data_IF_158146140939
#
_entry.id   IF_158146140939
#
_cell.length_a   1.000
_cell.length_b   1.000
_cell.length_c   1.000
_cell.angle_alpha   90.00
_cell.angle_beta   90.00
_cell.angle_gamma   90.00
#
_symmetry.space_group_name_H-M   'P 1'
#
loop_
_entity.id
_entity.type
_entity.pdbx_description
1 polymer ?
#
# COMPACT_ATOMS: atom_id res chain seq x y z
N UNK A 1 -6.67 6.22 -45.11
CA UNK A 1 -8.03 6.56 -44.25
C UNK A 1 -8.28 5.65 -43.46
N UNK A 2 -7.96 5.56 -42.51
CA UNK A 2 -8.86 4.37 -41.59
C UNK A 2 -9.64 4.95 -40.73
N UNK A 3 -10.82 3.89 -40.36
CA UNK A 3 -11.68 4.24 -39.17
C UNK A 3 -11.21 4.69 -37.63
N UNK A 4 -9.89 5.26 -37.55
CA UNK A 4 -9.39 5.62 -36.37
C UNK A 4 -9.60 7.00 -36.11
N UNK A 5 -9.75 7.96 -36.90
CA UNK A 5 -9.89 9.48 -36.85
C UNK A 5 -10.64 9.53 -36.46
N UNK A 6 -12.63 9.54 -36.71
CA UNK A 6 -13.82 9.32 -36.37
C UNK A 6 -14.27 9.38 -34.60
N UNK A 7 -13.56 8.83 -34.05
CA UNK A 7 -13.60 8.48 -32.46
C UNK A 7 -13.24 9.00 -31.70
N UNK A 8 -12.29 10.54 -32.08
CA UNK A 8 -11.27 11.33 -31.03
C UNK A 8 -12.47 12.77 -31.04
N UNK A 9 -13.15 13.04 -32.14
CA UNK A 9 -14.32 13.79 -32.09
C UNK A 9 -15.49 13.57 -31.73
N UNK A 10 -16.18 12.03 -31.35
CA UNK A 10 -17.17 12.04 -30.70
C UNK A 10 -16.94 12.26 -28.70
N UNK A 11 -14.96 12.29 -28.34
CA UNK A 11 -15.19 12.40 -26.62
C UNK A 11 -15.31 14.08 -26.23
N UNK A 12 -14.90 14.59 -27.32
CA UNK A 12 -15.13 16.16 -27.33
C UNK A 12 -16.64 16.58 -27.15
N UNK A 13 -17.54 15.95 -27.44
CA UNK A 13 -19.00 16.79 -27.71
C UNK A 13 -19.29 15.91 -26.29
N UNK A 14 -19.24 15.05 -25.76
CA UNK A 14 -19.77 14.41 -24.76
C UNK A 14 -19.60 14.93 -23.34
N UNK A 15 -18.73 15.55 -23.53
CA UNK A 15 -18.11 16.52 -22.46
C UNK A 15 -18.77 17.79 -21.71
N UNK A 16 -19.22 18.28 -22.91
CA UNK A 16 -20.66 19.24 -22.99
C UNK A 16 -21.93 18.78 -22.84
N UNK A 17 -22.17 17.21 -23.15
CA UNK A 17 -23.74 17.01 -22.93
C UNK A 17 -24.32 16.38 -21.91
N UNK A 18 -23.48 16.02 -20.87
CA UNK A 18 -23.56 15.38 -19.51
C UNK A 18 -23.47 16.91 -18.39
N UNK A 19 -23.46 17.92 -18.90
CA UNK A 19 -23.36 19.14 -18.42
C UNK A 19 -24.63 19.56 -17.75
N UNK A 20 -25.94 18.93 -18.74
CA UNK A 20 -27.20 19.68 -18.44
C UNK A 20 -28.30 18.68 -18.21
N UNK A 21 -28.11 17.79 -17.63
CA UNK A 21 -29.14 17.29 -16.98
C UNK A 21 -28.76 16.45 -15.09
N UNK A 22 -27.85 17.14 -14.72
CA UNK A 22 -27.94 16.65 -13.17
C UNK A 22 -28.93 18.02 -12.48
N UNK A 23 -29.85 17.18 -11.96
CA UNK A 23 -30.19 17.80 -10.88
C UNK A 23 -29.39 18.45 -10.12
N UNK A 24 -29.69 19.73 -9.32
CA UNK A 24 -28.94 20.54 -8.04
C UNK A 24 -29.01 19.54 -7.19
N UNK A 25 -27.83 19.18 -6.04
CA UNK A 25 -27.60 18.47 -5.35
C UNK A 25 -28.05 18.99 -4.34
N UNK A 26 -29.00 18.41 -3.28
CA UNK A 26 -29.49 18.56 -2.16
C UNK A 26 -29.23 19.86 -1.31
N UNK A 27 -29.33 20.58 -0.73
CA UNK A 27 -28.49 21.77 0.21
C UNK A 27 -28.30 20.79 1.48
N UNK A 28 -28.85 19.73 1.77
CA UNK A 28 -28.29 19.43 2.95
C UNK A 28 -27.11 18.36 2.85
N UNK A 29 -27.13 17.88 1.78
CA UNK A 29 -25.73 17.50 1.13
C UNK A 29 -24.48 18.12 0.65
N UNK A 30 -24.86 19.75 0.41
CA UNK A 30 -23.91 20.76 0.06
C UNK A 30 -23.26 21.27 1.55
N UNK A 31 -24.48 21.41 2.56
CA UNK A 31 -23.90 21.49 3.96
C UNK A 31 -23.16 20.62 4.64
N UNK A 32 -23.61 18.98 4.46
CA UNK A 32 -22.48 18.22 4.59
C UNK A 32 -20.67 18.04 4.50
N UNK A 33 -21.03 18.19 3.01
CA UNK A 33 -19.55 18.63 2.32
C UNK A 33 -19.10 19.95 2.88
N UNK A 34 -19.53 20.92 3.34
CA UNK A 34 -18.66 22.05 3.95
C UNK A 34 -18.74 21.98 5.00
N UNK A 35 -19.25 21.07 5.97
CA UNK A 35 -18.61 20.85 6.89
C UNK A 35 -17.56 19.72 7.64
N UNK A 36 -17.29 19.18 6.32
CA UNK A 36 -15.93 18.37 6.36
C UNK A 36 -15.14 18.91 6.22
N UNK A 37 -14.98 19.88 4.79
CA UNK A 37 -14.32 20.80 4.40
C UNK A 37 -13.61 22.06 5.44
N UNK A 38 -14.66 22.39 6.17
CA UNK A 38 -14.33 23.35 7.20
C UNK A 38 -12.97 22.83 8.47
N UNK A 39 -12.83 21.28 8.13
CA UNK A 39 -11.92 20.65 9.21
C UNK A 39 -10.40 20.82 8.51
N UNK A 40 -9.72 21.85 8.42
CA UNK A 40 -8.79 22.39 7.46
C UNK A 40 -7.26 21.78 8.35
N UNK A 41 -7.17 21.79 9.63
CA UNK A 41 -6.12 21.48 10.16
C UNK A 41 -6.92 20.95 11.43
N UNK A 42 -5.86 19.80 12.36
CA UNK A 42 -6.19 19.41 13.15
C UNK A 42 -5.38 17.96 13.66
N UNK A 43 -5.57 17.02 14.53
CA UNK A 43 -4.47 15.96 15.14
C UNK A 43 -6.28 14.90 15.02
N UNK A 44 -6.00 13.77 15.03
CA UNK A 44 -6.79 12.84 15.11
C UNK A 44 -6.11 11.69 15.20
N UNK A 45 -6.25 10.96 16.28
CA UNK A 45 -5.95 9.43 16.68
C UNK A 45 -7.22 8.78 16.77
N UNK A 46 -6.93 7.48 15.67
CA UNK A 46 -8.28 6.50 15.20
C UNK A 46 -7.47 5.40 15.36
N UNK A 47 -8.81 4.67 15.26
CA UNK A 47 -8.22 2.70 14.99
C UNK A 47 -9.12 2.35 14.15
N UNK A 48 -9.13 0.98 13.38
CA UNK A 48 -9.66 0.17 12.34
C UNK A 48 -9.62 -1.02 12.85
N UNK A 49 -10.59 -2.04 12.72
CA UNK A 49 -10.67 -3.57 12.80
C UNK A 49 -11.55 -3.88 11.87
N UNK A 50 -11.53 -4.70 10.98
CA UNK A 50 -11.55 -5.20 9.59
C UNK A 50 -11.96 -6.54 9.32
N UNK A 51 -13.07 -6.75 8.90
CA UNK A 51 -13.02 -8.66 8.72
C UNK A 51 -12.13 -9.54 8.37
N UNK A 52 -11.29 -8.61 7.43
CA UNK A 52 -9.88 -9.40 6.72
C UNK A 52 -9.09 -9.60 8.00
N UNK A 53 -9.29 -8.99 8.82
CA UNK A 53 -7.98 -9.28 10.42
C UNK A 53 -9.01 -9.19 11.38
N UNK A 54 -9.53 -10.30 11.83
CA UNK A 54 -10.52 -10.61 12.66
C UNK A 54 -9.94 -10.27 13.73
N UNK A 55 -10.36 -9.56 15.13
CA UNK A 55 -9.73 -9.25 16.53
C UNK A 55 -8.50 -8.48 16.35
N UNK A 56 -8.46 -7.89 15.36
CA UNK A 56 -7.10 -6.47 15.29
C UNK A 56 -7.68 -5.17 15.37
N UNK A 57 -7.44 -4.72 15.91
CA UNK A 57 -7.45 -3.00 15.78
C UNK A 57 -5.98 -2.23 15.62
N UNK A 58 -5.96 -1.80 14.11
CA UNK A 58 -5.00 -1.39 14.32
C UNK A 58 -5.31 0.08 14.38
N UNK A 59 -4.04 0.86 14.80
CA UNK A 59 -4.10 2.22 15.54
C UNK A 59 -3.16 3.30 14.44
N UNK A 60 -3.71 4.19 14.35
CA UNK A 60 -3.67 5.76 13.27
C UNK A 60 -3.42 6.85 14.30
N UNK A 61 -2.82 7.58 13.54
CA UNK A 61 -2.91 8.70 13.60
C UNK A 61 -2.81 9.97 12.28
N UNK A 62 -3.79 10.73 11.89
CA UNK A 62 -3.94 11.61 11.19
C UNK A 62 -3.68 13.07 11.43
N UNK A 63 -2.88 13.90 10.91
CA UNK A 63 -2.51 15.34 10.98
C UNK A 63 -2.65 16.06 9.99
N UNK A 64 -3.29 17.30 10.08
CA UNK A 64 -3.90 18.08 9.03
C UNK A 64 -3.43 19.78 9.26
N UNK A 65 -2.33 20.36 7.85
CA UNK A 65 -1.94 21.69 8.54
C UNK A 65 -3.27 22.38 7.43
N UNK A 66 -2.79 23.80 7.78
CA UNK A 66 -3.63 24.88 6.89
C UNK A 66 -4.14 24.80 6.25
N UNK A 67 -2.50 24.81 5.41
CA UNK A 67 -2.31 24.53 3.74
C UNK A 67 -2.93 23.34 3.02
N UNK A 68 -3.35 22.17 3.49
CA UNK A 68 -3.88 21.13 3.19
C UNK A 68 -2.62 19.88 2.88
N UNK A 69 -1.77 20.42 3.68
CA UNK A 69 -0.68 19.00 4.17
C UNK A 69 -1.65 17.89 5.08
N UNK A 70 -1.15 17.03 4.78
CA UNK A 70 -1.35 15.92 5.54
C UNK A 70 -0.50 14.52 5.98
N UNK A 71 -0.29 14.42 6.94
CA UNK A 71 0.64 13.28 7.78
C UNK A 71 -0.51 12.29 8.33
N UNK A 72 0.03 10.87 7.88
CA UNK A 72 -0.66 9.77 8.47
C UNK A 72 0.63 8.79 9.35
N UNK A 73 0.33 8.21 10.20
CA UNK A 73 1.26 7.59 10.30
C UNK A 73 0.46 6.18 10.79
N UNK A 74 1.03 4.83 10.92
CA UNK A 74 0.25 3.78 11.05
C UNK A 74 0.79 2.90 12.36
N UNK A 75 0.14 2.98 13.23
CA UNK A 75 1.06 2.82 14.52
C UNK A 75 0.63 1.47 15.37
N UNK A 76 0.50 0.29 14.25
CA UNK A 76 0.55 -1.05 14.50
C UNK A 76 -0.77 -1.61 15.07
N UNK A 77 -0.86 -3.00 15.57
CA UNK A 77 -1.80 -3.13 16.21
C UNK A 77 -2.05 -3.41 17.43
N UNK A 78 -2.45 -4.34 18.23
CA UNK A 78 -2.65 -4.51 19.92
C UNK A 78 -1.12 -5.09 20.36
N UNK A 79 -0.72 -6.19 19.30
CA UNK A 79 0.54 -6.79 19.29
C UNK A 79 1.91 -5.58 18.92
N UNK A 80 1.49 -4.87 18.98
CA UNK A 80 2.52 -3.20 18.41
C UNK A 80 2.66 -3.37 16.51
N UNK A 81 3.74 -3.16 16.88
CA UNK A 81 4.30 -2.94 14.78
C UNK A 81 4.35 -4.05 14.01
N UNK A 82 2.84 -4.26 13.31
CA UNK A 82 2.81 -5.79 12.88
C UNK A 82 2.16 -5.64 11.65
N UNK A 83 2.74 -5.93 10.28
CA UNK A 83 2.16 -6.14 9.20
C UNK A 83 1.49 -7.51 9.35
N UNK A 84 0.14 -7.59 8.53
CA UNK A 84 -0.11 -8.57 8.04
C UNK A 84 -0.42 -9.27 6.26
N UNK A 85 1.12 -8.96 5.75
CA UNK A 85 0.53 -9.43 4.38
C UNK A 85 -0.27 -10.23 3.86
N UNK A 86 -1.46 -9.83 2.88
CA UNK A 86 -2.09 -10.72 2.62
C UNK A 86 -2.00 -12.22 2.21
N UNK A 87 -2.15 -12.99 3.25
CA UNK A 87 -2.02 -14.80 2.81
C UNK A 87 -1.13 -14.87 3.99
N UNK A 88 -0.04 -14.44 4.78
CA UNK A 88 0.98 -14.87 5.85
C UNK A 88 0.47 -15.12 6.85
N UNK A 89 0.94 -16.98 7.48
CA UNK A 89 0.58 -17.19 8.67
C UNK A 89 1.18 -16.07 10.15
N UNK A 90 2.05 -15.76 9.88
CA UNK A 90 2.61 -14.99 11.09
C UNK A 90 2.83 -13.27 10.65
N UNK A 91 2.68 -12.53 11.93
CA UNK A 91 3.02 -11.34 11.46
C UNK A 91 4.52 -10.83 11.09
N UNK A 92 4.56 -9.58 10.30
CA UNK A 92 5.85 -9.34 9.93
C UNK A 92 6.01 -7.82 10.61
N UNK A 93 6.76 -8.30 11.74
CA UNK A 93 7.20 -6.73 12.73
C UNK A 93 7.93 -5.54 11.75
N UNK A 94 7.07 -4.54 11.52
CA UNK A 94 7.36 -3.39 11.28
C UNK A 94 7.66 -2.22 12.13
N UNK A 95 8.12 -1.04 11.65
CA UNK A 95 8.39 -0.23 12.31
C UNK A 95 7.48 1.26 12.36
N UNK A 96 6.63 1.96 12.82
CA UNK A 96 6.11 3.19 12.50
C UNK A 96 6.13 3.62 10.89
N UNK A 97 5.34 3.30 10.01
CA UNK A 97 5.42 4.04 8.96
C UNK A 97 4.49 5.37 8.47
N UNK A 98 5.39 6.61 8.43
CA UNK A 98 4.99 7.53 8.22
C UNK A 98 4.73 8.32 6.48
N UNK A 99 3.43 8.80 6.25
CA UNK A 99 3.00 8.69 5.03
C UNK A 99 3.03 9.84 5.51
N UNK A 100 3.54 11.51 4.20
CA UNK A 100 3.01 12.92 4.39
C UNK A 100 2.64 12.86 2.85
N UNK A 101 2.17 13.92 2.78
CA UNK A 101 1.50 15.02 1.90
C UNK A 101 1.51 16.12 2.16
N UNK A 102 2.60 16.59 1.38
CA UNK A 102 2.67 18.12 1.15
C UNK A 102 3.03 18.94 0.02
N UNK A 103 3.10 20.15 -0.28
CA UNK A 103 3.81 21.05 -1.65
C UNK A 103 4.73 20.01 -2.41
N UNK A 104 5.78 19.52 -1.62
CA UNK A 104 7.15 18.66 -2.26
C UNK A 104 6.63 17.19 -3.10
N UNK A 105 5.52 16.84 -2.30
CA UNK A 105 5.07 15.85 -3.26
C UNK A 105 4.74 14.75 -2.20
N UNK A 106 4.60 13.33 -2.45
CA UNK A 106 4.09 12.35 -1.27
C UNK A 106 5.71 11.86 -0.87
N UNK A 107 5.54 11.30 0.76
CA UNK A 107 6.58 11.06 1.32
C UNK A 107 6.05 9.58 1.82
N UNK A 108 7.55 8.68 2.32
CA UNK A 108 6.95 7.56 3.00
C UNK A 108 8.03 6.72 3.76
N UNK A 109 7.90 6.95 5.07
CA UNK A 109 9.35 6.71 6.17
C UNK A 109 8.61 5.55 6.80
N UNK A 110 9.82 4.81 6.83
CA UNK A 110 10.02 3.61 8.66
C UNK A 110 10.97 4.36 9.34
N UNK A 111 10.36 4.77 10.61
CA UNK A 111 11.22 5.48 11.72
C UNK A 111 12.63 5.04 11.62
N UNK A 112 13.05 3.47 11.57
CA UNK A 112 14.48 3.45 11.56
C UNK A 112 14.89 2.86 10.40
N UNK A 113 14.76 3.48 9.32
CA UNK A 113 14.84 2.98 7.97
C UNK A 113 15.82 4.09 7.60
N UNK A 114 17.35 3.82 6.61
CA UNK A 114 18.06 4.79 6.44
C UNK A 114 17.50 5.80 5.21
N UNK A 115 16.53 5.00 4.73
CA UNK A 115 15.86 5.86 3.41
C UNK A 115 14.40 6.38 3.50
N UNK A 116 14.44 7.32 2.43
CA UNK A 116 12.68 7.49 2.69
C UNK A 116 12.42 7.49 1.73
N UNK A 117 11.22 6.58 0.65
CA UNK A 117 10.75 7.21 -0.57
C UNK A 117 9.98 8.20 -0.42
N UNK A 118 10.27 9.21 -1.93
CA UNK A 118 9.67 10.22 -2.10
C UNK A 118 9.19 10.38 -3.76
N UNK A 119 8.06 10.52 -3.45
CA UNK A 119 7.39 10.93 -5.17
C UNK A 119 7.02 12.07 -5.20
N UNK A 120 7.74 13.14 -5.57
CA UNK A 120 7.21 14.77 -6.39
C UNK A 120 6.11 14.76 -7.14
N UNK A 121 5.75 15.51 -6.58
CA UNK A 121 4.40 16.40 -7.84
C UNK A 121 4.89 16.57 -9.08
N UNK A 122 4.88 16.04 -9.70
CA UNK A 122 5.16 16.56 -11.16
C UNK A 122 4.68 17.23 -11.70
N UNK A 123 5.10 18.54 -11.69
CA UNK A 123 4.29 19.71 -12.49
C UNK A 123 3.45 19.43 -13.16
N UNK A 124 2.08 19.87 -13.17
CA UNK A 124 0.92 19.92 -13.79
C UNK A 124 0.87 19.53 -15.59
N UNK A 125 1.91 19.55 -16.26
CA UNK A 125 2.32 19.63 -18.13
C UNK A 125 2.69 18.50 -18.79
N UNK A 126 3.09 17.78 -17.53
CA UNK A 126 3.80 16.27 -18.10
C UNK A 126 2.29 15.05 -18.36
N UNK A 127 2.08 14.39 -19.04
CA UNK A 127 1.41 13.04 -18.53
C UNK A 127 1.90 12.12 -17.71
N UNK A 128 1.15 11.72 -17.00
CA UNK A 128 1.44 10.55 -16.23
C UNK A 128 1.68 9.00 -17.07
N UNK A 129 3.01 8.73 -16.57
CA UNK A 129 3.06 7.84 -17.73
C UNK A 129 2.10 6.44 -16.65
N UNK A 130 1.53 6.15 -17.98
CA UNK A 130 0.08 5.05 -17.88
C UNK A 130 1.26 3.83 -16.95
N UNK A 131 1.55 3.63 -15.81
CA UNK A 131 2.26 2.48 -15.37
C UNK A 131 3.28 2.79 -14.58
N UNK A 132 3.43 3.94 -14.25
CA UNK A 132 4.25 4.44 -12.71
C UNK A 132 3.51 4.12 -11.41
N UNK A 133 3.79 2.77 -10.72
CA UNK A 133 3.21 2.83 -9.58
C UNK A 133 3.24 4.20 -8.67
N UNK A 134 2.42 5.34 -8.53
CA UNK A 134 2.44 6.44 -7.38
C UNK A 134 1.93 5.17 -6.27
N UNK A 135 2.79 5.62 -5.14
CA UNK A 135 2.24 5.01 -3.61
C UNK A 135 0.86 4.83 -3.70
N UNK A 136 -0.02 4.03 -3.22
CA UNK A 136 -1.49 4.15 -3.67
C UNK A 136 -1.77 5.44 -3.20
N UNK A 137 -2.46 6.45 -3.59
CA UNK A 137 -3.48 7.27 -2.44
C UNK A 137 -4.06 6.84 -1.65
N UNK A 138 -4.72 5.64 -2.29
CA UNK A 138 -5.18 4.78 -1.21
C UNK A 138 -4.81 4.17 -0.10
N UNK A 139 -3.00 4.77 0.53
CA UNK A 139 -2.71 4.04 1.45
C UNK A 139 -2.95 5.36 2.83
N UNK A 140 -3.42 6.53 2.11
CA UNK A 140 -3.56 7.98 3.05
C UNK A 140 -4.86 7.90 3.57
N UNK A 141 -5.39 7.34 4.47
CA UNK A 141 -6.91 7.51 5.09
C UNK A 141 -6.89 8.93 5.77
N UNK A 142 -8.01 9.70 4.89
CA UNK A 142 -7.94 10.94 5.40
C UNK A 142 -9.39 10.70 5.88
N UNK A 143 -9.02 10.58 7.16
CA UNK A 143 -10.34 10.37 8.06
C UNK A 143 -11.32 11.31 8.55
N UNK A 144 -11.16 12.55 8.06
CA UNK A 144 -11.98 13.47 7.87
C UNK A 144 -13.24 13.31 6.64
N UNK A 145 -13.13 12.53 6.14
CA UNK A 145 -14.10 11.66 5.11
C UNK A 145 -14.90 10.39 5.54
N UNK A 146 -14.31 10.29 6.80
CA UNK A 146 -15.17 8.97 7.39
C UNK A 146 -16.83 9.27 7.62
N UNK A 147 -17.42 8.35 7.30
CA UNK A 147 -18.86 8.03 7.48
C UNK A 147 -19.44 9.13 6.31
N UNK A 148 -19.17 9.20 5.22
CA UNK A 148 -19.84 9.64 4.35
C UNK A 148 -20.28 8.69 3.20
N UNK A 149 -20.01 7.85 2.65
CA UNK A 149 -19.90 6.45 2.07
C UNK A 149 -20.89 5.66 2.95
N UNK A 150 -21.34 4.43 1.97
CA UNK A 150 -21.87 3.50 2.53
C UNK A 150 -21.27 2.13 2.41
N UNK A 151 -20.08 2.28 1.81
CA UNK A 151 -18.88 1.60 1.90
C UNK A 151 -17.37 2.22 2.77
N UNK A 152 -16.87 1.65 3.54
CA UNK A 152 -15.41 1.74 3.56
C UNK A 152 -14.17 2.19 2.55
N UNK A 153 -14.17 3.36 2.07
CA UNK A 153 -12.82 4.01 1.26
C UNK A 153 -12.19 3.87 1.32
N UNK A 154 -11.63 3.02 1.90
CA UNK A 154 -9.89 3.22 2.37
C UNK A 154 -8.94 3.29 1.19
N UNK A 155 -9.95 2.80 0.29
CA UNK A 155 -8.71 3.12 -1.07
C UNK A 155 -9.53 4.34 -2.02
N UNK A 156 -10.35 5.11 -1.81
CA UNK A 156 -11.36 6.26 -2.71
C UNK A 156 -10.40 7.34 -2.28
N UNK A 157 -9.61 7.60 -1.90
CA UNK A 157 -8.61 8.79 -1.63
C UNK A 157 -8.44 10.20 -2.62
N UNK A 158 -8.55 9.60 -3.94
CA UNK A 158 -8.26 10.86 -5.11
C UNK A 158 -9.25 11.74 -6.05
N UNK A 159 -10.41 11.93 -5.12
CA UNK A 159 -11.16 12.75 -5.77
C UNK A 159 -11.57 14.32 -5.05
N UNK A 160 -11.41 15.27 -5.31
CA UNK A 160 -11.55 16.50 -4.27
C UNK A 160 -13.05 17.04 -3.90
N UNK A 161 -13.63 15.65 -4.23
CA UNK A 161 -15.28 16.07 -3.75
C UNK A 161 -15.73 14.70 -3.35
N UNK A 162 -16.34 14.35 -1.98
CA UNK A 162 -17.27 13.28 -1.79
C UNK A 162 -18.44 13.26 -2.92
N UNK A 163 -18.96 14.85 -3.41
CA UNK A 163 -20.03 14.74 -4.15
C UNK A 163 -19.85 14.88 -5.75
N UNK A 164 -18.37 14.55 -5.90
CA UNK A 164 -17.98 14.37 -7.63
C UNK A 164 -18.62 13.08 -7.37
N UNK A 165 -18.08 12.01 -6.31
CA UNK A 165 -18.00 10.87 -6.36
C UNK A 165 -19.78 10.53 -6.09
N UNK A 166 -20.50 11.05 -5.27
CA UNK A 166 -21.67 11.04 -4.93
C UNK A 166 -22.81 11.42 -6.49
N UNK A 167 -22.05 11.73 -7.26
CA UNK A 167 -22.51 12.27 -8.48
C UNK A 167 -22.25 10.95 -9.32
N UNK A 168 -20.81 10.15 -9.53
CA UNK A 168 -20.59 9.12 -10.52
C UNK A 168 -21.18 7.99 -9.85
N UNK A 169 -21.46 7.46 -8.44
CA UNK A 169 -21.82 6.18 -8.28
C UNK A 169 -20.80 5.44 -7.44
N UNK A 170 -20.61 4.96 -6.41
CA UNK A 170 -19.66 4.17 -5.51
C UNK A 170 -18.70 3.75 -6.01
N UNK A 171 -18.82 2.57 -7.65
CA UNK A 171 -17.95 2.07 -8.22
C UNK A 171 -18.41 2.06 -9.55
N UNK A 172 -19.13 2.93 -9.98
CA UNK A 172 -19.20 2.69 -11.86
C UNK A 172 -19.36 3.73 -12.58
N UNK A 173 -18.34 3.70 -13.83
CA UNK A 173 -18.12 4.35 -14.91
C UNK A 173 -19.93 3.96 -15.67
N UNK A 174 -21.06 4.42 -15.65
CA UNK A 174 -21.79 5.34 -16.28
C UNK A 174 -22.85 5.50 -15.78
N UNK A 175 -23.20 5.68 -14.71
CA UNK A 175 -24.70 5.98 -14.54
C UNK A 175 -24.73 7.18 -13.46
N UNK A 176 -24.83 8.75 -14.56
CA UNK A 176 -25.33 9.31 -13.43
C UNK A 176 -26.31 9.57 -12.43
N UNK A 177 -26.94 10.10 -11.07
CA UNK A 177 -27.64 9.95 -10.13
C UNK A 177 -29.01 10.89 -10.91
N UNK A 178 -30.22 10.46 -11.33
CA UNK A 178 -30.70 11.01 -12.23
C UNK A 178 -32.22 11.78 -11.48
N UNK A 179 -32.26 11.36 -9.98
CA UNK A 179 -33.15 12.10 -8.95
C UNK A 179 -32.55 12.24 -7.83
N UNK A 180 -33.01 13.18 -7.24
CA UNK A 180 -32.51 13.55 -6.11
C UNK A 180 -34.02 13.87 -4.89
N UNK A 181 -34.38 13.40 -3.70
CA UNK A 181 -35.11 13.60 -2.98
C UNK A 181 -34.40 14.42 -1.78
N UNK A 182 -34.88 15.27 -1.09
CA UNK A 182 -34.58 15.53 -0.27
C UNK A 182 -36.42 15.73 0.92
N UNK A 183 -36.01 15.28 2.00
CA UNK A 183 -37.07 15.49 2.88
C UNK A 183 -36.96 15.47 4.19
N UNK A 184 -37.75 16.24 5.66
CA UNK A 184 -37.32 16.12 6.47
C UNK A 184 -37.82 15.11 7.69
N UNK A 185 -36.90 14.18 8.00
CA UNK A 185 -37.59 13.27 8.81
C UNK A 185 -37.22 13.44 10.49
N UNK A 186 -38.06 13.79 11.20
CA UNK A 186 -38.46 14.63 12.81
C UNK A 186 -36.86 15.88 12.85
N UNK A 187 -36.10 15.46 13.20
CA UNK A 187 -34.76 16.32 13.56
C UNK A 187 -33.86 16.45 12.59
N UNK A 188 -34.04 15.27 11.78
CA UNK A 188 -32.92 14.75 10.54
C UNK A 188 -33.37 15.13 9.21
N UNK A 189 -32.05 15.19 8.41
CA UNK A 189 -32.51 15.50 6.76
C UNK A 189 -32.58 14.04 6.13
N UNK A 190 -33.85 13.28 5.69
CA UNK A 190 -32.89 12.25 5.00
C UNK A 190 -32.74 12.95 3.40
N UNK A 191 -31.58 12.48 2.80
CA UNK A 191 -31.22 13.05 1.58
C UNK A 191 -31.35 11.31 0.72
N UNK A 192 -31.93 11.28 -0.31
CA UNK A 192 -32.09 10.05 -1.31
C UNK A 192 -31.12 10.70 -2.84
N UNK A 193 -30.65 9.83 -3.27
CA UNK A 193 -30.40 9.41 -4.60
C UNK A 193 -30.51 8.23 -5.29
N UNK A 194 -31.21 8.32 -6.54
CA UNK A 194 -31.98 7.13 -7.38
C UNK A 194 -31.15 7.50 -8.89
N UNK A 195 -30.34 6.17 -8.92
CA UNK A 195 -29.31 5.84 -9.87
C UNK A 195 -30.06 5.12 -10.78
N UNK A 196 -29.23 5.52 -12.57
CA UNK A 196 -30.34 5.13 -13.50
C UNK A 196 -30.61 3.50 -13.58
N UNK A 197 -29.93 3.03 -13.23
CA UNK A 197 -30.03 1.02 -13.11
C UNK A 197 -31.43 1.01 -12.14
N UNK A 198 -31.30 1.83 -11.09
CA UNK A 198 -32.84 1.87 -9.93
C UNK A 198 -32.19 1.79 -8.48
N UNK A 199 -30.67 1.83 -8.79
CA UNK A 199 -30.29 1.88 -7.28
C UNK A 199 -30.29 2.62 -6.57
N UNK A 200 -30.03 2.88 -5.22
CA UNK A 200 -30.92 3.76 -4.25
C UNK A 200 -29.49 4.16 -3.35
N UNK A 201 -29.50 5.11 -2.87
CA UNK A 201 -28.17 5.81 -1.72
C UNK A 201 -28.98 7.08 -1.21
N UNK A 202 -29.03 6.29 0.12
CA UNK A 202 -29.92 7.23 1.01
C UNK A 202 -28.80 7.64 2.54
N UNK A 203 -29.02 9.04 2.97
CA UNK A 203 -28.18 9.68 3.41
C UNK A 203 -29.44 10.09 5.01
N UNK A 204 -29.08 9.71 5.98
CA UNK A 204 -29.75 10.71 7.10
C UNK A 204 -29.00 11.37 7.94
N UNK A 205 -29.22 12.51 8.02
CA UNK A 205 -27.88 13.83 8.19
C UNK A 205 -28.58 14.47 9.63
N UNK A 206 -27.93 14.86 10.34
CA UNK A 206 -27.96 15.16 11.41
C UNK A 206 -27.08 16.71 11.78
N UNK A 207 -28.52 18.11 11.12
CA UNK A 207 -27.84 19.69 11.39
C UNK A 207 -27.85 20.18 12.68
N UNK A 208 -28.18 19.22 13.72
CA UNK A 208 -27.90 19.50 14.92
C UNK A 208 -26.76 19.49 15.14
N UNK A 209 -25.92 18.39 15.10
CA UNK A 209 -24.59 18.03 15.33
C UNK A 209 -23.91 18.05 14.24
N UNK A 210 -23.45 19.31 13.59
CA UNK A 210 -22.74 19.86 12.64
C UNK A 210 -22.76 19.55 11.38
N UNK A 211 -23.85 19.14 11.03
CA UNK A 211 -24.64 18.33 9.64
C UNK A 211 -23.42 16.86 9.23
N UNK A 212 -23.55 15.88 10.02
CA UNK A 212 -22.76 15.18 10.10
C UNK A 212 -24.19 13.81 10.14
N UNK A 213 -23.54 12.84 8.74
CA UNK A 213 -24.79 11.80 8.61
C UNK A 213 -24.53 10.73 9.35
N UNK A 214 -25.81 10.19 9.91
CA UNK A 214 -25.37 9.63 11.20
C UNK A 214 -26.15 8.06 10.98
N UNK A 215 -26.18 7.93 9.18
CA UNK A 215 -26.59 7.12 8.46
C UNK A 215 -26.57 7.23 7.22
N UNK A 216 -26.02 5.96 6.33
CA UNK A 216 -25.59 6.02 4.99
C UNK A 216 -26.17 4.74 4.49
N UNK A 217 -27.07 4.60 3.63
CA UNK A 217 -27.12 3.06 2.98
C UNK A 217 -27.31 2.88 1.74
N UNK A 218 -26.44 2.32 1.39
CA UNK A 218 -26.51 1.51 -0.79
C UNK A 218 -27.45 0.85 -0.93
N UNK A 219 -28.38 0.69 -1.97
CA UNK A 219 -29.00 -0.76 -2.08
C UNK A 219 -29.60 -0.47 -3.69
N UNK A 220 -29.14 -2.20 -4.16
CA UNK A 220 -29.30 -2.35 -5.67
C UNK A 220 -30.88 -2.44 -5.98
N UNK A 221 -30.85 -2.38 -7.41
CA UNK A 221 -32.35 -1.85 -7.96
C UNK A 221 -33.07 -3.23 -7.38
N UNK A 222 -32.86 -4.43 -6.95
CA UNK A 222 -32.93 -5.66 -7.05
C UNK A 222 -33.26 -5.87 -5.63
N UNK A 223 -32.63 -4.95 -4.10
CA UNK A 223 -32.73 -5.34 -3.32
C UNK A 223 -31.96 -6.40 -2.27
N UNK A 224 -31.26 -7.02 -3.33
CA UNK A 224 -30.39 -7.86 -2.74
C UNK A 224 -29.11 -7.89 -2.23
N UNK A 225 -28.14 -6.60 -2.67
CA UNK A 225 -27.18 -5.86 -2.25
C UNK A 225 -27.13 -4.95 -1.79
N UNK A 226 -27.02 -4.46 -0.67
CA UNK A 226 -26.93 -3.84 0.66
C UNK A 226 -25.80 -3.50 1.06
N UNK A 227 -25.38 -2.13 1.07
CA UNK A 227 -24.21 -1.64 2.03
C UNK A 227 -25.02 -0.71 3.22
N UNK A 228 -24.50 -0.35 4.23
CA UNK A 228 -24.65 0.27 5.00
C UNK A 228 -23.47 0.94 5.97
N UNK A 229 -23.56 2.38 6.30
CA UNK A 229 -22.12 2.88 6.85
C UNK A 229 -23.05 3.60 8.02
N UNK A 230 -23.09 3.10 9.52
CA UNK A 230 -23.91 3.83 10.49
C UNK A 230 -22.49 4.78 11.54
N UNK A 231 -23.11 5.81 11.91
CA UNK A 231 -22.14 6.82 12.43
C UNK A 231 -22.55 7.15 13.54
N UNK A 232 -21.87 6.84 14.63
CA UNK A 232 -22.18 7.56 15.83
C UNK A 232 -21.34 8.77 16.20
N UNK A 233 -22.14 9.88 16.44
CA UNK A 233 -21.42 11.65 16.45
C UNK A 233 -21.59 11.91 17.57
N UNK A 234 -20.35 12.40 17.83
CA UNK A 234 -20.11 13.08 19.51
C UNK A 234 -19.12 14.05 18.99
N UNK A 235 -19.32 15.13 20.43
CA UNK A 235 -18.65 16.37 20.50
C UNK A 235 -17.14 16.15 20.72
N UNK A 236 -16.06 16.77 20.46
CA UNK A 236 -14.95 16.15 20.30
C UNK A 236 -14.09 17.68 20.31
N UNK A 237 -13.45 17.89 21.37
CA UNK A 237 -12.72 19.31 21.58
C UNK A 237 -13.51 21.03 20.78
N UNK A 238 -14.65 21.08 20.87
CA UNK A 238 -16.12 21.92 20.56
C UNK A 238 -16.30 21.71 19.08
N UNK A 239 -15.79 20.17 18.36
CA UNK A 239 -16.62 19.64 17.19
C UNK A 239 -17.70 18.71 16.57
N UNK A 240 -18.43 18.55 16.04
CA UNK A 240 -19.21 17.16 15.94
C UNK A 240 -18.54 16.64 15.18
N UNK A 241 -17.54 15.19 15.33
CA UNK A 241 -17.26 14.23 14.99
C UNK A 241 -17.90 13.08 14.76
N UNK A 242 -17.55 12.03 13.73
CA UNK A 242 -18.29 10.59 14.17
C UNK A 242 -17.03 10.33 14.60
N UNK A 243 -17.22 9.72 15.77
CA UNK A 243 -16.52 8.99 17.46
C UNK A 243 -16.53 7.69 16.74
N UNK A 244 -17.17 6.38 16.27
CA UNK A 244 -17.66 5.29 15.62
C UNK A 244 -18.11 5.15 14.57
N UNK A 245 -17.32 4.78 13.50
CA UNK A 245 -18.19 4.44 12.03
C UNK A 245 -18.13 2.87 11.99
N UNK A 246 -19.72 2.30 11.98
CA UNK A 246 -19.91 1.04 11.31
C UNK A 246 -20.20 0.35 10.06
N UNK A 247 -18.93 0.27 9.20
CA UNK A 247 -19.17 -0.51 7.45
C UNK A 247 -19.91 -1.93 7.88
N UNK A 248 -21.23 -1.62 7.11
CA UNK A 248 -21.74 -3.35 7.21
C UNK A 248 -22.23 -3.95 5.53
N UNK A 249 -22.38 -4.90 5.27
CA UNK A 249 -22.64 -5.35 3.98
C UNK A 249 -23.63 -6.75 4.44
N UNK A 250 -24.95 -6.57 3.85
CA UNK A 250 -26.36 -7.16 4.24
C UNK A 250 -26.67 -7.34 5.59
N UNK A 251 -26.23 -6.48 6.79
CA UNK A 251 -26.50 -6.63 7.87
C UNK A 251 -25.23 -6.97 8.52
N UNK A 252 -23.88 -7.70 8.46
CA UNK A 252 -22.82 -7.91 8.46
C UNK A 252 -21.99 -6.70 8.86
N UNK A 253 -21.36 -6.20 9.77
CA UNK A 253 -20.55 -5.62 9.70
C UNK A 253 -19.01 -6.10 9.08
N UNK A 254 -18.26 -5.35 8.47
CA UNK A 254 -17.18 -5.85 8.07
C UNK A 254 -16.04 -4.87 8.05
N UNK A 255 -16.14 -3.80 8.86
CA UNK A 255 -15.60 -2.95 9.30
C UNK A 255 -15.86 -2.08 10.38
N UNK A 256 -15.15 -1.25 11.14
CA UNK A 256 -15.26 -0.62 11.87
C UNK A 256 -14.16 0.34 12.33
N UNK A 257 -14.79 1.87 12.60
CA UNK A 257 -13.58 2.74 12.75
C UNK A 257 -13.74 3.12 13.79
N UNK A 258 -12.63 3.57 15.06
CA UNK A 258 -13.09 4.18 16.31
C UNK A 258 -12.60 5.35 16.76
N UNK A 259 -12.51 6.99 16.09
CA UNK A 259 -11.94 7.64 16.22
C UNK A 259 -11.79 8.08 18.22
N UNK A 260 -10.80 8.19 18.24
CA UNK A 260 -10.06 8.04 19.94
C UNK A 260 -10.53 9.51 20.93
N UNK A 261 -9.74 10.03 19.56
CA UNK A 261 -9.46 11.84 19.98
C UNK A 261 -9.26 12.93 18.93
N UNK A 262 -10.06 13.62 18.84
CA UNK A 262 -10.35 14.48 16.94
C UNK A 262 -10.13 15.84 17.91
N UNK A 263 -9.17 16.52 17.61
CA UNK A 263 -9.09 18.27 17.63
C UNK A 263 -8.85 18.63 16.11
N UNK A 264 -9.42 19.45 15.96
CA UNK A 264 -9.47 20.67 14.51
C UNK A 264 -9.56 22.26 14.46
N UNK A 265 -8.94 22.41 13.97
CA UNK A 265 -8.67 24.37 13.71
C UNK A 265 -8.65 24.82 14.63
N UNK A 266 -7.41 24.64 15.47
CA UNK A 266 -6.50 25.02 16.63
C UNK A 266 -5.17 26.21 16.54
N UNK A 267 -5.48 27.34 17.05
CA UNK A 267 -4.44 27.67 16.37
C UNK A 267 -2.94 27.91 16.73
N UNK A 268 -2.27 26.03 17.27
CA UNK A 268 -1.64 26.13 17.07
C UNK A 268 -1.22 24.79 16.66
N UNK A 269 -2.47 24.86 15.62
CA UNK A 269 -2.12 23.89 14.30
C UNK A 269 -1.04 24.44 13.17
N UNK A 270 0.13 23.39 12.85
CA UNK A 270 1.08 23.51 11.76
C UNK A 270 0.22 24.00 10.87
N UNK A 271 1.02 25.14 10.22
CA UNK A 271 1.01 25.72 9.22
C UNK A 271 0.68 25.31 7.89
N UNK A 272 1.89 24.51 7.82
CA UNK A 272 2.51 23.27 6.69
C UNK A 272 3.40 22.14 7.04
N UNK A 273 3.61 21.33 6.65
CA UNK A 273 4.48 19.84 7.31
C UNK A 273 5.71 19.87 5.97
N UNK A 274 7.00 19.85 7.29
CA UNK A 274 7.95 19.51 6.45
C UNK A 274 8.30 17.72 6.40
N UNK A 275 10.12 17.59 6.45
CA UNK A 275 10.93 16.23 6.61
C UNK A 275 10.96 16.64 8.21
N UNK A 276 10.58 17.29 8.96
CA UNK A 276 10.98 17.61 10.44
C UNK A 276 9.32 16.41 10.89
N UNK A 277 8.08 16.61 10.45
CA UNK A 277 6.89 16.08 11.06
C UNK A 277 7.17 14.37 10.39
N UNK A 278 8.26 14.06 9.45
CA UNK A 278 7.67 12.63 9.12
C UNK A 278 9.44 12.19 10.30
N UNK A 279 9.97 12.76 11.25
CA UNK A 279 11.02 12.19 12.04
C UNK A 279 12.03 11.52 11.16
N UNK A 280 12.56 12.63 9.99
CA UNK A 280 13.94 12.49 9.52
C UNK A 280 14.90 12.72 10.23
N UNK A 281 15.92 11.74 10.38
CA UNK A 281 17.05 12.44 10.62
C UNK A 281 18.39 12.66 9.83
N UNK A 282 19.33 13.41 9.97
CA UNK A 282 20.35 13.75 9.10
C UNK A 282 20.77 12.79 8.49
N UNK A 283 21.41 12.73 7.05
CA UNK A 283 21.76 11.38 6.34
C UNK A 283 20.99 10.28 5.91
N UNK A 284 19.69 10.32 6.37
CA UNK A 284 18.79 9.91 5.36
C UNK A 284 18.80 9.65 3.80
N UNK A 285 18.91 8.87 3.35
CA UNK A 285 19.05 9.00 1.86
C UNK A 285 17.11 8.95 1.51
N UNK A 286 17.16 9.91 0.55
CA UNK A 286 15.89 10.30 0.06
C UNK A 286 16.21 9.82 -1.36
N UNK A 287 15.04 8.01 -1.92
CA UNK A 287 15.21 7.72 -2.83
C UNK A 287 13.94 8.45 -3.62
N UNK A 288 13.82 9.03 -4.96
CA UNK A 288 13.29 9.52 -5.96
C UNK A 288 12.23 8.20 -6.45
N UNK A 289 11.40 8.11 -6.28
CA UNK A 289 10.33 7.05 -6.95
C UNK A 289 9.74 7.00 -8.42
N UNK A 290 9.62 8.67 -8.88
CA UNK A 290 9.27 8.49 -10.51
C UNK A 290 10.86 8.57 -11.28
N UNK A 291 10.47 7.66 -12.27
CA UNK A 291 11.26 6.95 -13.19
C UNK A 291 12.17 8.55 -13.85
N UNK A 292 11.29 9.41 -14.04
CA UNK A 292 12.01 10.47 -14.98
C UNK A 292 12.95 11.20 -14.23
N UNK A 293 12.64 11.84 -12.67
CA UNK A 293 13.64 11.97 -11.37
C UNK A 293 14.67 10.91 -11.27
N UNK A 294 14.71 9.88 -11.61
CA UNK A 294 15.85 9.26 -11.10
C UNK A 294 16.86 9.12 -12.12
N UNK A 295 16.24 9.35 -13.73
CA UNK A 295 17.42 9.78 -14.79
C UNK A 295 17.89 11.12 -14.46
N UNK A 296 16.80 12.35 -14.02
CA UNK A 296 17.59 13.82 -13.38
C UNK A 296 18.43 13.39 -12.28
N UNK A 297 18.57 12.92 -11.85
CA UNK A 297 19.94 13.20 -10.52
C UNK A 297 20.28 11.86 -10.64
N UNK A 298 21.69 12.37 -11.38
CA UNK A 298 22.67 11.31 -11.30
C UNK A 298 23.05 11.45 -10.13
N UNK A 299 23.23 11.98 -9.08
CA UNK A 299 23.57 11.55 -7.44
C UNK A 299 22.51 10.98 -6.64
N UNK A 300 23.17 10.46 -5.38
CA UNK A 300 22.25 10.22 -3.99
C UNK A 300 21.69 11.76 -3.74
N UNK A 301 20.33 11.66 -3.05
CA UNK A 301 19.99 12.66 -2.20
C UNK A 301 19.88 12.55 -0.83
N UNK A 302 19.98 13.57 -0.13
CA UNK A 302 19.96 13.39 1.63
C UNK A 302 18.82 14.48 2.49
N UNK A 303 18.55 13.74 3.07
CA UNK A 303 17.81 15.12 4.23
C UNK A 303 18.99 14.81 5.16
N UNK A 304 19.63 16.51 5.42
CA UNK A 304 20.39 17.33 6.08
C UNK A 304 19.86 17.58 7.30
N UNK A 305 18.87 17.67 7.88
CA UNK A 305 18.17 18.17 9.21
C UNK A 305 16.74 19.37 8.73
N UNK A 306 17.10 20.15 7.37
CA UNK A 306 16.40 21.20 7.29
C UNK A 306 15.97 20.55 5.95
N UNK A 307 16.32 20.33 5.13
CA UNK A 307 15.99 20.09 3.65
C UNK A 307 16.81 18.89 3.01
N UNK A 308 15.75 18.42 1.63
CA UNK A 308 17.12 17.82 0.77
C UNK A 308 18.29 17.82 -0.09
N UNK A 309 19.29 17.32 0.04
CA UNK A 309 20.25 18.00 -0.70
C UNK A 309 21.15 17.08 -1.34
N UNK A 310 21.89 17.40 -2.56
CA UNK A 310 22.69 16.41 -2.98
C UNK A 310 23.77 15.53 -2.75
N UNK A 311 24.49 14.35 -2.32
CA UNK A 311 25.24 13.75 -2.29
C UNK A 311 26.25 14.33 -1.82
N UNK A 312 27.02 15.35 -2.69
CA UNK A 312 28.26 15.87 -2.93
C UNK A 312 28.20 17.03 -1.77
N UNK A 313 27.14 17.88 -2.05
CA UNK A 313 27.00 18.44 -0.74
C UNK A 313 27.06 18.11 0.58
N UNK A 314 26.08 16.79 0.54
CA UNK A 314 26.20 16.70 2.29
C UNK A 314 27.62 15.59 2.54
N UNK A 315 27.97 14.94 1.56
CA UNK A 315 29.77 14.63 2.38
C UNK A 315 30.42 15.62 2.38
N UNK A 316 30.40 16.78 1.55
CA UNK A 316 31.38 18.17 1.91
C UNK A 316 31.25 18.67 3.45
N UNK A 317 29.75 18.75 3.44
CA UNK A 317 29.57 19.20 4.83
C UNK A 317 30.07 18.15 6.17
N UNK A 318 30.06 17.38 6.06
CA UNK A 318 30.21 15.48 6.48
C UNK A 318 31.94 16.58 7.07
N UNK A 319 32.67 16.03 5.97
CA UNK A 319 33.88 16.69 5.87
C UNK A 319 34.13 17.83 6.39
N UNK A 320 33.51 18.62 6.18
CA UNK A 320 33.97 20.36 6.85
C UNK A 320 33.37 20.25 8.35
N UNK A 321 33.00 19.26 8.65
CA UNK A 321 32.38 18.96 9.92
C UNK A 321 30.79 20.02 10.54
N UNK A 322 30.78 20.49 9.16
CA UNK A 322 29.75 21.41 8.93
C UNK A 322 28.21 20.91 10.06
N UNK A 323 28.36 19.33 9.57
CA UNK A 323 26.81 18.64 9.97
C UNK A 323 27.20 17.08 10.44
N UNK A 324 26.62 16.89 11.20
CA UNK A 324 26.38 15.61 11.90
C UNK A 324 25.68 14.65 11.58
N UNK A 325 25.86 13.20 11.05
CA UNK A 325 25.14 12.17 11.08
C UNK A 325 23.70 12.06 11.90
N UNK A 326 22.57 11.11 11.77
CA UNK A 326 21.75 11.22 12.63
C UNK A 326 21.87 10.05 13.31
N UNK A 327 21.34 10.01 13.97
CA UNK A 327 21.67 8.58 15.33
C UNK A 327 21.46 7.02 14.50
N UNK A 328 20.24 6.99 13.69
CA UNK A 328 19.94 5.79 13.41
C UNK A 328 21.29 5.51 12.28
N UNK A 329 21.86 6.63 11.51
CA UNK A 329 22.54 6.14 10.49
C UNK A 329 23.85 6.04 11.31
N UNK A 330 23.88 6.33 12.21
CA UNK A 330 25.39 6.50 13.36
C UNK A 330 25.53 4.93 13.84
N UNK A 331 24.91 4.22 14.39
CA UNK A 331 24.43 2.89 14.98
C UNK A 331 24.29 2.07 13.70
N UNK A 332 23.97 2.57 12.58
CA UNK A 332 24.02 1.22 11.58
C UNK A 332 25.48 1.39 10.93
N UNK A 333 26.48 2.61 11.15
CA UNK A 333 27.76 2.18 10.63
C UNK A 333 28.67 1.54 11.59
N UNK A 334 28.38 2.04 13.05
CA UNK A 334 29.06 1.06 14.59
C UNK A 334 28.23 -0.50 14.44
N UNK A 335 27.06 -0.88 13.19
CA UNK A 335 26.92 -2.28 13.05
C UNK A 335 25.37 -2.48 14.47
N UNK A 336 25.06 -1.63 15.06
CA UNK A 336 24.11 -1.76 15.65
C UNK A 336 22.78 -1.27 15.18
N UNK A 337 21.77 -2.10 16.06
CA UNK A 337 20.15 -1.62 15.82
C UNK A 337 19.76 0.06 15.97
N UNK A 338 18.91 0.43 15.23
CA UNK A 338 18.52 1.76 15.73
C UNK A 338 18.15 2.03 16.98
N UNK A 339 18.83 3.30 17.43
CA UNK A 339 18.81 3.32 18.79
C UNK A 339 17.16 3.71 19.56
N UNK A 340 16.27 3.62 18.47
CA UNK A 340 15.01 3.61 18.72
C UNK A 340 14.05 2.30 18.64
N UNK A 341 15.11 0.99 18.42
CA UNK A 341 14.65 -0.17 18.63
C UNK A 341 14.40 -0.57 19.85
N UNK A 342 13.08 -1.33 20.54
CA UNK A 342 13.20 -1.59 21.67
C UNK A 342 14.28 -3.24 22.26
N UNK A 343 14.50 -3.73 23.08
CA UNK A 343 14.94 -5.33 23.06
C UNK A 343 14.05 -6.29 22.45
N UNK A 344 12.69 -6.34 22.83
CA UNK A 344 11.84 -6.74 21.78
C UNK A 344 11.63 -6.34 20.16
N UNK A 345 11.67 -5.70 19.83
CA UNK A 345 11.74 -4.89 18.13
C UNK A 345 12.62 -5.89 17.76
N UNK A 346 14.23 -5.78 18.25
CA UNK A 346 15.10 -6.41 17.81
C UNK A 346 15.40 -7.58 17.94
N UNK A 347 14.99 -8.45 19.11
CA UNK A 347 14.57 -9.75 18.78
C UNK A 347 13.45 -10.17 17.69
N UNK A 348 12.51 -9.68 17.50
CA UNK A 348 11.43 -10.07 16.24
C UNK A 348 12.12 -10.06 15.13
N UNK A 349 12.91 -8.59 14.78
CA UNK A 349 13.26 -8.23 13.75
C UNK A 349 14.36 -9.37 13.19
N UNK A 350 15.13 -9.91 14.25
CA UNK A 350 16.28 -11.08 13.63
C UNK A 350 15.78 -12.37 13.75
N UNK A 351 14.56 -12.81 13.84
CA UNK A 351 13.76 -13.91 14.22
C UNK A 351 13.06 -13.74 12.72
N UNK A 352 12.62 -12.52 12.11
CA UNK A 352 12.48 -12.15 10.96
C UNK A 352 13.42 -12.22 9.71
N UNK A 353 14.32 -11.45 9.71
CA UNK A 353 15.16 -11.41 9.20
C UNK A 353 15.83 -13.23 8.67
N UNK A 354 15.86 -13.70 10.09
CA UNK A 354 16.11 -15.19 9.68
C UNK A 354 15.09 -16.05 8.76
N UNK A 355 14.37 -15.75 8.95
CA UNK A 355 12.93 -16.53 8.05
C UNK A 355 12.89 -15.30 6.89
N UNK A 356 13.24 -14.47 6.70
CA UNK A 356 12.98 -14.35 5.02
C UNK A 356 14.76 -14.38 4.53
N UNK A 357 15.43 -14.11 4.82
CA UNK A 357 16.95 -14.71 4.75
C UNK A 357 16.60 -16.27 4.39
N UNK A 358 16.15 -16.78 4.88
CA UNK A 358 16.34 -18.25 5.01
C UNK A 358 15.03 -18.90 3.61
N UNK A 359 13.89 -17.87 3.96
CA UNK A 359 13.13 -18.35 2.77
C UNK A 359 13.13 -17.91 1.36
N UNK A 360 13.75 -16.65 1.30
CA UNK A 360 14.63 -15.99 0.01
C UNK A 360 15.40 -17.39 -0.63
N UNK A 361 16.26 -17.43 0.22
CA UNK A 361 17.51 -18.35 0.01
C UNK A 361 17.12 -19.96 -0.12
N UNK A 362 15.94 -20.40 0.17
CA UNK A 362 16.36 -22.06 0.42
C UNK A 362 15.26 -22.15 -0.11
N UNK A 363 13.59 -21.10 0.05
CA UNK A 363 12.82 -21.95 -0.81
C UNK A 363 12.70 -20.99 -2.02
N UNK A 364 13.03 -20.44 -2.47
CA UNK A 364 13.28 -20.08 -3.59
C UNK A 364 13.98 -20.87 -4.51
N UNK A 365 14.98 -21.70 -4.18
CA UNK A 365 15.32 -22.32 -4.94
C UNK A 365 14.38 -23.65 -5.49
N UNK A 366 13.50 -24.27 -4.28
CA UNK A 366 12.70 -25.28 -4.65
C UNK A 366 11.48 -24.97 -5.00
N UNK A 367 11.37 -23.23 -5.19
CA UNK A 367 9.80 -23.07 -5.95
C UNK A 367 10.12 -22.41 -7.12
N UNK A 368 11.42 -22.17 -7.25
CA UNK A 368 12.01 -22.42 -8.94
C UNK A 368 11.61 -23.92 -9.47
N UNK A 369 11.83 -24.83 -9.17
CA UNK A 369 11.99 -25.99 -9.14
C UNK A 369 10.46 -26.29 -9.59
N UNK A 370 9.61 -26.22 -8.49
CA UNK A 370 8.09 -26.66 -9.11
C UNK A 370 7.76 -25.60 -10.51
N UNK A 371 7.79 -24.29 -10.39
CA UNK A 371 7.59 -23.76 -11.40
C UNK A 371 8.27 -24.44 -12.95
N UNK A 372 9.80 -24.66 -12.92
CA UNK A 372 9.74 -25.82 -14.03
C UNK A 372 9.32 -26.69 -14.51
N UNK A 373 8.82 -27.35 -13.35
CA UNK A 373 8.17 -28.97 -14.07
C UNK A 373 6.39 -28.97 -13.95
N UNK A 374 6.12 -27.62 -13.78
CA UNK A 374 5.05 -26.95 -13.91
C UNK A 374 4.99 -26.70 -15.67
N UNK A 375 5.74 -25.72 -15.90
CA UNK A 375 5.98 -25.21 -17.22
C UNK A 375 6.59 -26.17 -18.04
N UNK A 376 7.70 -27.41 -17.37
CA UNK A 376 8.01 -29.11 -18.61
C UNK A 376 6.47 -29.68 -18.62
N UNK A 377 5.20 -29.40 -17.63
CA UNK A 377 4.53 -30.71 -17.63
C UNK A 377 3.23 -29.86 -18.99
N UNK A 378 3.06 -28.61 -19.31
CA UNK A 378 2.74 -27.64 -20.10
C UNK A 378 3.17 -28.09 -21.25
N UNK A 379 4.62 -27.47 -21.80
CA UNK A 379 5.23 -27.17 -22.53
C UNK A 379 5.12 -28.99 -23.60
N UNK A 380 5.43 -29.84 -23.13
CA UNK A 380 5.31 -31.33 -23.71
C UNK A 380 3.69 -32.37 -23.39
N UNK A 381 2.64 -30.69 -22.90
CA UNK A 381 1.47 -31.60 -23.10
C UNK A 381 1.27 -32.79 -22.01
N UNK A 382 1.76 -32.80 -21.02
CA UNK A 382 1.96 -34.35 -20.75
C UNK A 382 0.88 -34.63 -20.30
N UNK A 383 0.21 -35.82 -20.56
CA UNK A 383 -0.92 -36.47 -19.73
C UNK A 383 -0.60 -36.78 -18.32
N UNK A 384 -2.15 -37.52 -17.64
CA UNK A 384 -2.20 -37.40 -16.03
C UNK A 384 -0.99 -38.14 -15.52
N UNK A 385 -0.70 -39.35 -16.23
CA UNK A 385 0.04 -40.21 -15.58
C UNK A 385 1.59 -40.02 -15.43
N UNK A 386 1.88 -39.58 -16.62
CA UNK A 386 3.52 -38.46 -17.19
C UNK A 386 3.12 -37.45 -16.49
N UNK A 387 2.27 -36.44 -16.07
CA UNK A 387 2.51 -35.43 -14.94
C UNK A 387 2.54 -35.72 -13.54
N UNK A 388 1.92 -37.19 -13.17
CA UNK A 388 1.97 -37.58 -11.61
C UNK A 388 3.32 -38.13 -11.59
N UNK A 389 3.97 -38.33 -13.02
CA UNK A 389 5.30 -39.29 -12.79
C UNK A 389 6.19 -38.31 -12.44
N UNK A 390 6.38 -37.02 -13.42
CA UNK A 390 7.09 -35.38 -13.42
C UNK A 390 7.18 -35.14 -11.50
N UNK A 391 5.69 -34.82 -11.30
CA UNK A 391 5.39 -34.75 -9.76
C UNK A 391 5.99 -35.27 -8.83
N UNK A 392 6.05 -36.49 -9.32
CA UNK A 392 7.06 -37.38 -8.52
C UNK A 392 8.47 -37.30 -8.27
N UNK A 393 9.12 -37.04 -9.47
CA UNK A 393 10.54 -36.58 -9.30
C UNK A 393 10.89 -35.33 -8.52
N UNK A 394 10.20 -34.66 -9.23
CA UNK A 394 10.27 -33.05 -8.64
C UNK A 394 10.13 -33.46 -6.73
N UNK A 395 9.44 -34.26 -6.16
CA UNK A 395 9.40 -34.78 -4.91
C UNK A 395 10.41 -34.96 -4.33
N UNK A 396 10.60 -35.93 -4.72
CA UNK A 396 12.06 -36.78 -4.30
C UNK A 396 13.39 -35.78 -4.53
N UNK A 397 13.34 -34.99 -5.56
CA UNK A 397 14.82 -34.02 -5.80
C UNK A 397 14.29 -33.20 -3.97
N UNK A 398 13.10 -32.42 -4.33
CA UNK A 398 13.02 -31.58 -3.04
C UNK A 398 13.41 -32.02 -1.95
N UNK A 399 13.30 -33.43 -1.83
CA UNK A 399 13.28 -34.60 -0.05
C UNK A 399 14.63 -34.26 0.07
N UNK A 400 15.69 -34.58 -1.35
CA UNK A 400 17.39 -34.64 -1.15
C UNK A 400 17.87 -33.01 -1.20
N UNK A 401 17.08 -31.99 -1.95
CA UNK A 401 17.64 -30.76 -1.22
C UNK A 401 17.53 -30.43 0.05
N UNK A 402 16.19 -30.66 0.72
CA UNK A 402 15.71 -29.96 1.84
C UNK A 402 16.48 -30.84 2.73
N UNK A 403 17.25 -32.65 2.85
CA UNK A 403 18.03 -32.62 3.84
C UNK A 403 19.56 -32.25 3.79
N UNK A 404 20.15 -31.72 2.41
CA UNK A 404 21.02 -30.81 2.04
C UNK A 404 20.60 -29.39 2.72
N UNK A 405 19.24 -28.90 2.81
CA UNK A 405 18.81 -27.52 3.61
C UNK A 405 19.33 -27.46 4.94
N UNK A 406 18.71 -28.44 5.84
CA UNK A 406 18.69 -29.09 7.08
C UNK A 406 20.13 -28.85 7.83
N UNK A 407 20.84 -29.22 7.38
CA UNK A 407 22.37 -29.56 7.28
C UNK A 407 23.23 -28.32 7.11
N UNK A 408 23.17 -27.90 5.89
CA UNK A 408 24.04 -26.37 5.46
C UNK A 408 22.95 -25.14 5.58
N UNK A 409 21.88 -25.12 6.29
CA UNK A 409 20.77 -23.86 6.33
C UNK A 409 21.90 -22.92 7.14
N UNK A 410 22.30 -22.90 8.33
CA UNK A 410 23.16 -21.97 9.00
C UNK A 410 24.13 -21.52 8.24
N UNK A 411 24.66 -22.04 7.83
CA UNK A 411 26.19 -21.85 6.64
C UNK A 411 25.33 -21.06 5.77
N UNK A 412 24.49 -21.37 5.25
CA UNK A 412 24.34 -20.12 3.87
C UNK A 412 23.64 -19.37 4.55
N UNK A 413 22.83 -19.28 5.50
CA UNK A 413 22.71 -17.87 6.49
C UNK A 413 23.61 -16.91 6.33
N UNK A 414 24.61 -17.58 7.33
CA UNK A 414 25.43 -16.56 7.83
C UNK A 414 26.14 -16.10 6.46
N UNK A 415 26.75 -16.77 5.35
CA UNK A 415 27.22 -16.09 4.18
C UNK A 415 26.06 -15.18 3.32
N UNK A 416 24.59 -15.58 3.33
CA UNK A 416 23.46 -14.65 3.06
C UNK A 416 23.25 -13.15 3.86
N UNK A 417 24.00 -13.39 5.38
CA UNK A 417 24.20 -12.29 6.19
C UNK A 417 25.24 -10.91 6.04
N UNK A 418 26.21 -11.92 4.84
CA UNK A 418 27.46 -11.12 4.70
C UNK A 418 27.17 -10.21 3.73
N UNK A 419 26.20 -10.32 2.86
CA UNK A 419 25.64 -9.13 1.53
C UNK A 419 25.16 -7.97 2.45
N UNK A 420 24.96 -8.04 3.57
CA UNK A 420 24.16 -6.87 4.20
C UNK A 420 25.08 -6.30 5.50
N UNK A 421 25.90 -6.90 5.59
CA UNK A 421 26.75 -5.50 6.43
C UNK A 421 27.52 -4.67 6.11
N UNK A 422 27.44 -3.95 6.09
CA UNK A 422 27.70 -2.11 5.81
C UNK A 422 28.83 -2.27 6.02
N UNK A 423 29.67 -2.87 7.25
CA UNK A 423 31.42 -2.59 7.78
C UNK A 423 31.92 -3.37 6.87
N UNK A 424 31.81 -4.70 5.98
CA UNK A 424 32.72 -5.61 5.41
C UNK A 424 32.96 -4.75 3.85
N UNK A 425 32.21 -3.31 3.85
CA UNK A 425 32.27 -2.68 2.14
C UNK A 425 32.19 -3.25 0.91
N UNK A 426 32.93 -2.96 -0.14
CA UNK A 426 32.62 -3.69 -1.23
C UNK A 426 33.08 -4.82 -1.47
N UNK A 427 34.08 -5.23 -1.10
CA UNK A 427 34.63 -6.55 -0.87
C UNK A 427 34.56 -7.54 -0.32
N UNK A 428 33.60 -7.12 0.78
CA UNK A 428 32.97 -8.22 1.77
C UNK A 428 31.55 -8.64 1.26
N UNK A 429 30.88 -7.88 0.72
CA UNK A 429 29.75 -8.41 -0.47
C UNK A 429 30.20 -9.09 -1.45
N UNK A 430 31.59 -8.94 -2.27
CA UNK A 430 31.58 -9.86 -3.16
C UNK A 430 32.34 -11.32 -2.28
N UNK A 431 32.69 -12.01 -1.38
CA UNK A 431 33.36 -12.83 -0.97
C UNK A 431 31.72 -13.09 -0.04
N UNK A 432 31.15 -13.09 0.69
CA UNK A 432 30.02 -13.18 0.77
C UNK A 432 29.07 -14.05 -0.57
N UNK A 433 28.93 -13.39 -1.57
CA UNK A 433 28.79 -14.02 -2.85
C UNK A 433 29.53 -15.06 -3.19
N UNK A 434 30.78 -15.33 -3.21
CA UNK A 434 31.47 -16.42 -3.55
C UNK A 434 31.25 -17.45 -2.42
N UNK A 435 30.60 -17.21 -1.53
CA UNK A 435 30.58 -18.21 -0.53
C UNK A 435 29.21 -18.82 -0.27
N UNK A 436 28.43 -18.23 -0.74
CA UNK A 436 26.93 -18.13 -1.11
C UNK A 436 26.46 -19.35 -2.16
N UNK A 437 27.75 -19.03 -3.23
CA UNK A 437 27.13 -19.33 -4.68
C UNK A 437 28.19 -20.67 -4.42
N UNK A 438 28.93 -20.62 -3.85
CA UNK A 438 29.92 -22.21 -3.18
C UNK A 438 28.72 -22.89 -2.50
N UNK A 439 28.25 -22.80 -1.93
CA UNK A 439 26.90 -23.18 -0.79
C UNK A 439 25.84 -23.57 -1.23
N UNK A 440 25.23 -23.20 -2.46
CA UNK A 440 24.24 -23.35 -3.34
C UNK A 440 24.50 -24.25 -4.54
N UNK A 441 26.21 -24.51 -4.97
CA UNK A 441 26.23 -25.58 -6.03
C UNK A 441 26.09 -26.77 -5.84
N UNK A 442 25.75 -27.25 -4.75
CA UNK A 442 24.68 -28.55 -4.34
C UNK A 442 23.40 -28.92 -4.43
N UNK A 443 23.24 -27.90 -4.86
CA UNK A 443 21.31 -27.85 -4.93
C UNK A 443 21.29 -27.61 -6.34
N UNK A 444 22.26 -26.56 -6.96
CA UNK A 444 22.23 -26.69 -8.46
C UNK A 444 22.86 -27.88 -9.53
N UNK A 445 23.43 -28.57 -8.71
CA UNK A 445 23.84 -29.87 -9.27
C UNK A 445 21.95 -30.98 -9.37
N UNK A 446 21.52 -30.99 -8.00
CA UNK A 446 20.50 -31.75 -7.86
C UNK A 446 19.32 -31.35 -9.23
N UNK A 447 19.41 -29.88 -9.32
CA UNK A 447 18.32 -29.08 -10.65
C UNK A 447 19.62 -30.40 -11.63
N UNK A 448 20.19 -29.68 -12.05
CA UNK A 448 21.23 -30.21 -13.81
C UNK A 448 21.48 -31.43 -13.39
N UNK A 449 21.68 -32.27 -12.52
CA UNK A 449 21.77 -33.35 -12.88
C UNK A 449 20.72 -34.58 -12.51
N UNK A 450 19.92 -34.12 -11.97
CA UNK A 450 18.82 -35.16 -11.57
C UNK A 450 17.28 -34.89 -12.36
N UNK A 451 16.88 -33.62 -11.86
CA UNK A 451 15.61 -32.86 -11.94
C UNK A 451 15.48 -33.31 -13.33
N UNK A 452 16.23 -31.78 -14.09
CA UNK A 452 16.20 -32.30 -15.71
C UNK A 452 16.54 -33.57 -16.33
N UNK A 453 17.09 -34.10 -16.31
CA UNK A 453 17.66 -35.44 -16.93
C UNK A 453 16.47 -36.31 -16.78
N UNK A 454 15.72 -36.25 -15.47
CA UNK A 454 15.22 -37.62 -15.17
C UNK A 454 13.44 -37.05 -15.61
N UNK A 455 13.66 -35.93 -15.71
CA UNK A 455 11.77 -35.28 -16.66
C UNK A 455 12.37 -35.20 -17.92
N UNK A 456 13.03 -34.89 -18.44
CA UNK A 456 13.22 -35.04 -20.36
C UNK A 456 13.65 -36.59 -20.61
N UNK A 457 13.32 -37.60 -19.63
CA UNK A 457 12.68 -38.84 -19.61
C UNK A 457 11.50 -39.13 -20.07
N UNK A 458 10.77 -38.34 -19.80
CA UNK A 458 9.00 -38.70 -19.44
C UNK A 458 8.65 -38.51 -20.49
N UNK A 459 8.63 -37.29 -21.57
CA UNK A 459 7.71 -37.03 -23.11
C UNK A 459 8.11 -38.11 -23.66
N UNK A 460 6.97 -38.37 -24.77
CA UNK A 460 7.26 -39.87 -25.88
C UNK A 460 7.89 -38.58 -26.81
N UNK A 461 8.47 -39.33 -27.37
CA UNK A 461 9.35 -38.67 -28.87
C UNK A 461 8.16 -38.13 -29.33
N UNK A 462 7.14 -38.32 -29.68
CA UNK A 462 6.08 -37.54 -30.65
C UNK A 462 5.54 -35.82 -29.84
N UNK A 463 5.38 -36.45 -28.55
CA UNK A 463 5.43 -35.17 -27.57
C UNK A 463 6.79 -34.09 -27.52
N UNK A 464 7.84 -34.63 -27.48
CA UNK A 464 9.22 -33.89 -28.01
C UNK A 464 9.49 -33.06 -29.58
N UNK A 465 8.87 -33.72 -30.49
CA UNK A 465 8.76 -33.34 -31.24
C UNK A 465 7.48 -32.12 -31.71
N UNK A 466 6.71 -32.28 -31.66
CA UNK A 466 5.54 -31.45 -31.02
C UNK A 466 6.07 -29.70 -30.11
N UNK A 467 6.59 -30.45 -29.40
CA UNK A 467 6.94 -29.14 -28.98
C UNK A 467 8.44 -28.50 -29.12
N UNK A 468 9.01 -29.12 -30.07
CA UNK A 468 10.53 -28.17 -30.52
C UNK A 468 9.38 -27.20 -31.96
N UNK A 469 8.27 -27.56 -32.48
CA UNK A 469 7.35 -27.21 -33.61
C UNK A 469 6.71 -26.03 -33.28
N UNK A 470 6.66 -26.03 -31.89
CA UNK A 470 5.98 -24.37 -31.09
C UNK A 470 6.27 -23.66 -30.64
N UNK A 471 6.93 -22.39 -31.39
CA UNK A 471 7.60 -21.29 -31.08
C UNK A 471 7.40 -21.30 -29.31
N UNK A 472 8.43 -20.78 -28.36
CA UNK A 472 8.15 -20.93 -27.10
C UNK A 472 7.23 -19.30 -26.91
N UNK A 473 5.90 -19.67 -26.49
CA UNK A 473 5.02 -18.27 -26.10
C UNK A 473 5.89 -17.64 -25.14
N UNK A 474 6.21 -16.15 -25.06
CA UNK A 474 6.71 -15.98 -23.58
C UNK A 474 5.56 -16.35 -22.80
#
# INVERSE_FOLDING_TARGET
MTARSALFLALAVVRSAFSQSGGEIPAALGRLEEARQSLRSGDVSWSRTSRAQPGRECRFQSRYAANGDRLFEERGDQQGWVAWPRGAEKPLHKFPTLYMLNADGVWRFAETSLSCDFWREVDEGLPADEGEPKPGREDFVDIRWVGLCPASGADLLDSPSFLRRARLGADAPTAPHREWTERRVGDRIEVTAKAVDGARLTWLIDPARGWNAVRITSESADGKARLACDCEVREMNGTWFPAEVRYSANGEVYERIVVREARFNHAEDAASFTGKELKLTAGVNIVPQNFRLTNRYSGRLFWNGDAVVEGEEWFADLRAGRRKRGPVLEAKLRGEHSPYMTTEQIRNWEIQSKELIYTTHTHGVVSSWERYTLDFIRRFALDREQSEAAKFVLWDCQAQAQEYLNEHGDKIMEAARGFYDPREGPGGASKAREKLEALRAPLDKIFERQLKPRLDAIPTRKQRREAETQPAKP
#
